data_IF_476123668805
#
_entry.id   IF_476123668805
#
_cell.length_a   1.000
_cell.length_b   1.000
_cell.length_c   1.000
_cell.angle_alpha   90.00
_cell.angle_beta   90.00
_cell.angle_gamma   90.00
#
_symmetry.space_group_name_H-M   'P 1'
#
loop_
_entity.id
_entity.type
_entity.pdbx_description
1 polymer ?
#
# COMPACT_ATOMS: atom_id res chain seq x y z
N UNK A 1 -3.06 23.07 -61.76
CA UNK A 1 -4.43 23.64 -62.96
C UNK A 1 -5.36 24.37 -62.36
N UNK A 2 -6.22 25.08 -63.15
CA UNK A 2 -7.08 25.97 -63.03
C UNK A 2 -7.91 25.43 -64.28
N UNK A 3 -9.32 25.12 -63.55
CA UNK A 3 -10.31 25.04 -65.19
C UNK A 3 -11.80 25.61 -64.25
N UNK A 4 -11.65 26.60 -64.78
CA UNK A 4 -13.02 27.14 -64.60
C UNK A 4 -14.03 27.79 -65.67
N UNK A 5 -15.31 27.01 -65.55
CA UNK A 5 -16.17 27.58 -66.27
C UNK A 5 -17.35 28.67 -66.09
N UNK A 6 -17.63 29.76 -67.14
CA UNK A 6 -18.70 30.63 -66.69
C UNK A 6 -19.82 30.40 -66.77
N UNK A 7 -20.53 31.21 -66.49
CA UNK A 7 -21.85 30.91 -66.95
C UNK A 7 -22.25 31.67 -68.01
N UNK A 8 -21.72 32.59 -68.55
CA UNK A 8 -21.17 32.75 -69.90
C UNK A 8 -20.93 31.81 -70.74
N UNK A 9 -20.97 30.88 -70.43
CA UNK A 9 -20.05 29.20 -71.39
C UNK A 9 -18.65 29.53 -71.77
N UNK A 10 -17.99 30.79 -71.46
CA UNK A 10 -16.56 30.52 -70.92
C UNK A 10 -15.66 30.16 -70.10
N UNK A 11 -14.65 29.41 -70.73
CA UNK A 11 -13.50 28.57 -70.29
C UNK A 11 -12.51 28.94 -69.93
N UNK A 12 -12.06 29.05 -68.49
CA UNK A 12 -10.38 28.90 -68.57
C UNK A 12 -9.92 28.40 -67.84
N UNK A 13 -8.62 27.96 -68.63
CA UNK A 13 -7.69 26.96 -68.40
C UNK A 13 -6.33 27.12 -67.96
N UNK A 14 -5.88 27.17 -66.92
CA UNK A 14 -4.15 27.48 -66.98
C UNK A 14 -3.66 26.26 -66.04
N UNK A 15 -2.48 26.10 -66.84
CA UNK A 15 -1.83 24.63 -66.04
C UNK A 15 -0.41 25.23 -65.26
N UNK A 16 -0.38 24.58 -64.26
CA UNK A 16 0.92 25.19 -63.28
C UNK A 16 0.37 26.73 -62.50
N UNK A 17 -0.87 27.01 -62.35
CA UNK A 17 -1.03 28.43 -61.42
C UNK A 17 -0.78 27.80 -60.05
N UNK A 18 -0.18 28.65 -59.75
CA UNK A 18 0.06 28.38 -57.82
C UNK A 18 -1.18 29.03 -57.55
N UNK A 19 -1.80 28.67 -56.34
CA UNK A 19 -2.91 28.66 -55.82
C UNK A 19 -1.60 29.03 -53.59
N UNK A 20 -2.14 29.79 -53.07
CA UNK A 20 -1.68 30.02 -51.79
C UNK A 20 -3.03 30.54 -50.57
N UNK A 21 -3.11 29.36 -49.82
CA UNK A 21 -4.45 28.95 -49.00
C UNK A 21 -4.28 29.22 -47.39
N UNK A 22 -4.60 30.32 -46.71
CA UNK A 22 -4.36 30.09 -45.17
C UNK A 22 -5.30 30.11 -45.00
N UNK A 23 -5.97 29.40 -43.77
CA UNK A 23 -7.24 29.28 -42.99
C UNK A 23 -6.37 29.04 -41.61
N UNK A 24 -6.83 29.95 -40.42
CA UNK A 24 -6.95 30.17 -39.66
C UNK A 24 -8.20 30.49 -39.13
N UNK A 25 -8.41 29.57 -38.02
CA UNK A 25 -9.46 29.44 -36.92
C UNK A 25 -9.57 29.43 -35.52
N UNK A 26 -10.15 30.25 -34.56
CA UNK A 26 -10.19 30.16 -32.59
C UNK A 26 -11.80 29.71 -32.73
N UNK A 27 -11.57 28.51 -32.11
CA UNK A 27 -13.12 28.39 -31.98
C UNK A 27 -13.63 27.39 -30.50
N UNK A 28 -14.24 27.73 -29.66
CA UNK A 28 -14.63 27.90 -28.25
C UNK A 28 -15.91 27.13 -28.21
N UNK A 29 -16.33 26.00 -27.72
CA UNK A 29 -17.27 25.29 -27.24
C UNK A 29 -17.66 24.90 -25.96
N UNK A 30 -18.72 25.30 -25.79
CA UNK A 30 -19.57 24.72 -24.56
C UNK A 30 -20.55 23.59 -24.38
N UNK A 31 -20.64 22.44 -24.12
CA UNK A 31 -21.34 21.81 -23.64
C UNK A 31 -22.88 22.47 -22.60
N UNK A 32 -23.63 22.07 -23.07
CA UNK A 32 -24.78 23.10 -22.26
C UNK A 32 -25.56 21.84 -21.78
N UNK A 33 -25.66 20.70 -22.48
CA UNK A 33 -26.62 19.37 -22.21
C UNK A 33 -25.88 18.24 -22.73
N UNK A 34 -25.79 17.01 -22.04
CA UNK A 34 -25.34 15.73 -22.87
C UNK A 34 -25.85 14.32 -21.58
N UNK A 35 -27.34 14.40 -21.45
CA UNK A 35 -28.46 13.51 -20.71
C UNK A 35 -27.56 13.72 -19.34
N UNK A 36 -27.28 14.87 -18.64
CA UNK A 36 -26.46 14.62 -17.24
C UNK A 36 -25.05 14.10 -16.79
N UNK A 37 -24.73 13.53 -18.16
CA UNK A 37 -23.31 12.85 -18.01
C UNK A 37 -22.36 13.77 -16.86
N UNK A 38 -21.97 15.08 -17.74
CA UNK A 38 -20.47 15.83 -16.58
C UNK A 38 -21.32 15.62 -15.21
N UNK A 39 -22.48 15.95 -14.82
CA UNK A 39 -22.76 15.78 -13.79
C UNK A 39 -22.36 14.20 -12.83
N UNK A 40 -22.79 13.43 -13.28
CA UNK A 40 -22.47 11.67 -12.79
C UNK A 40 -20.93 11.72 -12.96
N UNK A 41 -20.30 11.99 -13.95
CA UNK A 41 -18.96 12.24 -14.17
C UNK A 41 -18.16 12.85 -12.77
N UNK A 42 -18.37 14.16 -12.79
CA UNK A 42 -18.25 15.33 -11.42
C UNK A 42 -18.56 14.35 -9.91
N UNK A 43 -20.04 13.67 -9.84
CA UNK A 43 -20.05 12.50 -8.53
C UNK A 43 -19.01 11.48 -8.46
N UNK A 44 -18.92 10.82 -9.64
CA UNK A 44 -18.21 9.55 -9.93
C UNK A 44 -16.29 10.38 -8.87
N UNK A 45 -16.09 11.08 -9.83
CA UNK A 45 -14.75 11.99 -9.31
C UNK A 45 -14.80 12.03 -7.82
N UNK A 46 -15.84 12.71 -7.22
CA UNK A 46 -15.73 12.90 -5.66
C UNK A 46 -15.85 11.72 -5.27
N UNK A 47 -16.66 10.59 -5.62
CA UNK A 47 -16.28 9.10 -4.74
C UNK A 47 -14.43 8.70 -4.73
N UNK A 48 -14.55 8.84 -6.13
CA UNK A 48 -13.01 8.68 -6.34
C UNK A 48 -11.87 9.35 -5.25
N UNK A 49 -11.68 10.68 -5.38
CA UNK A 49 -11.17 11.37 -4.14
C UNK A 49 -11.37 10.90 -2.52
N UNK A 50 -12.60 10.54 -2.76
CA UNK A 50 -13.08 9.63 -0.98
C UNK A 50 -12.88 8.44 -0.92
N UNK A 51 -12.29 7.11 -1.63
CA UNK A 51 -11.75 6.07 -2.30
C UNK A 51 -10.03 6.83 -2.21
N UNK A 52 -9.71 7.15 -2.45
CA UNK A 52 -8.21 7.81 -2.35
C UNK A 52 -7.71 7.95 -0.77
N UNK A 53 -8.29 9.09 -0.28
CA UNK A 53 -8.51 9.40 1.43
C UNK A 53 -8.18 7.86 2.12
N UNK A 54 -9.36 7.19 1.45
CA UNK A 54 -9.22 5.88 2.74
C UNK A 54 -8.06 4.59 2.27
N UNK A 55 -7.77 4.96 1.13
CA UNK A 55 -6.23 4.08 0.52
C UNK A 55 -5.14 4.53 1.27
N UNK A 56 -5.03 6.03 1.55
CA UNK A 56 -4.39 6.79 2.51
C UNK A 56 -4.55 6.48 3.97
N UNK A 57 -5.77 6.43 4.73
CA UNK A 57 -5.78 5.78 5.99
C UNK A 57 -5.48 4.95 6.41
N UNK A 58 -5.60 3.44 4.90
CA UNK A 58 -5.48 2.27 5.40
C UNK A 58 -3.77 2.15 5.21
N UNK A 59 -3.05 2.89 4.09
CA UNK A 59 -1.67 3.31 4.71
C UNK A 59 -1.07 3.30 5.77
N UNK A 60 -1.50 4.31 6.63
CA UNK A 60 -0.83 4.57 7.62
C UNK A 60 -1.23 4.00 8.72
N UNK A 61 -2.41 3.12 8.96
CA UNK A 61 -2.61 2.16 9.70
C UNK A 61 -1.53 0.78 9.57
N UNK A 62 -1.62 0.54 8.42
CA UNK A 62 -0.44 -0.82 7.88
C UNK A 62 0.73 -0.24 8.27
N UNK A 63 1.27 1.59 8.08
CA UNK A 63 2.44 1.72 8.26
C UNK A 63 2.83 1.84 10.07
N UNK A 64 1.67 2.30 10.51
CA UNK A 64 2.05 1.99 12.34
C UNK A 64 1.62 0.70 12.78
N UNK A 65 1.50 0.01 12.10
CA UNK A 65 1.18 -1.39 12.89
C UNK A 65 2.72 -2.11 12.57
N UNK A 66 3.12 -1.99 11.65
CA UNK A 66 4.09 -2.64 10.76
C UNK A 66 5.53 -1.70 11.83
N UNK A 67 5.64 -0.52 12.13
CA UNK A 67 6.29 0.38 12.84
C UNK A 67 6.41 -0.26 14.32
N UNK A 68 5.17 -0.19 15.17
CA UNK A 68 5.12 -1.15 16.39
C UNK A 68 5.47 -2.84 16.46
N UNK A 69 5.69 -3.48 15.16
CA UNK A 69 6.03 -4.71 14.97
C UNK A 69 7.33 -4.64 15.12
N UNK A 70 8.25 -3.67 14.32
CA UNK A 70 9.76 -3.58 14.18
C UNK A 70 10.07 -3.15 15.61
N UNK A 71 8.77 -1.96 16.25
CA UNK A 71 9.55 -1.53 17.87
C UNK A 71 9.97 -3.24 18.77
N UNK A 72 8.73 -3.87 18.90
CA UNK A 72 8.67 -4.82 19.70
C UNK A 72 9.65 -6.01 18.89
N UNK A 73 10.20 -5.81 18.04
CA UNK A 73 10.90 -6.76 17.44
C UNK A 73 12.47 -6.49 18.22
N UNK A 74 13.28 -4.69 18.00
CA UNK A 74 14.00 -4.70 18.75
C UNK A 74 14.12 -5.01 20.53
N UNK A 75 13.13 -4.61 21.05
CA UNK A 75 12.85 -4.91 22.27
C UNK A 75 13.20 -6.57 22.71
N UNK A 76 12.45 -7.62 22.00
CA UNK A 76 12.69 -8.64 21.73
C UNK A 76 14.11 -9.08 21.67
N UNK A 77 14.50 -8.66 20.71
CA UNK A 77 16.16 -8.86 20.36
C UNK A 77 16.87 -8.50 21.57
N UNK A 78 16.60 -7.18 22.46
CA UNK A 78 17.27 -6.54 23.42
C UNK A 78 17.24 -7.37 24.50
N UNK A 79 16.05 -8.21 25.24
CA UNK A 79 15.45 -9.27 25.86
C UNK A 79 16.72 -10.51 26.14
N UNK A 80 16.68 -11.05 24.58
CA UNK A 80 17.09 -11.83 24.09
C UNK A 80 18.80 -12.27 24.68
N UNK A 81 19.63 -10.68 24.16
CA UNK A 81 20.73 -10.38 24.71
C UNK A 81 21.28 -10.72 26.32
N UNK A 82 19.83 -10.07 27.34
CA UNK A 82 19.93 -10.19 28.61
C UNK A 82 19.50 -11.85 28.91
N UNK A 83 19.25 -12.97 28.38
CA UNK A 83 19.34 -14.40 28.88
C UNK A 83 20.86 -14.66 27.68
N UNK A 84 21.47 -14.26 27.05
CA UNK A 84 22.42 -14.20 26.82
C UNK A 84 23.60 -14.08 28.31
N UNK A 85 23.65 -13.15 28.41
CA UNK A 85 24.07 -12.65 29.80
C UNK A 85 24.46 -13.39 30.79
N UNK A 86 22.96 -13.91 31.17
CA UNK A 86 23.07 -14.54 31.92
C UNK A 86 23.28 -16.15 31.85
N UNK A 87 23.68 -16.74 30.50
CA UNK A 87 24.62 -17.89 30.46
C UNK A 87 25.49 -17.56 30.50
N UNK A 88 26.53 -16.36 30.00
CA UNK A 88 27.81 -15.80 30.01
C UNK A 88 27.94 -16.12 31.69
N UNK A 89 26.97 -15.43 32.46
CA UNK A 89 27.54 -15.47 34.04
C UNK A 89 27.78 -16.92 34.62
N UNK A 90 26.59 -17.74 34.38
CA UNK A 90 26.63 -19.32 34.94
C UNK A 90 27.91 -20.40 33.69
N UNK A 91 28.06 -19.75 32.67
CA UNK A 91 30.03 -20.59 32.18
C UNK A 91 30.72 -19.73 33.08
N UNK A 92 30.57 -18.60 33.34
CA UNK A 92 31.78 -18.02 33.83
C UNK A 92 32.05 -18.47 35.16
N UNK A 93 31.28 -18.47 36.00
CA UNK A 93 31.04 -19.57 37.20
C UNK A 93 31.39 -21.09 36.96
N UNK A 94 31.28 -21.36 36.39
CA UNK A 94 31.39 -22.84 35.87
C UNK A 94 32.83 -23.17 35.92
N UNK A 95 33.38 -21.91 34.77
CA UNK A 95 34.68 -22.14 34.56
C UNK A 95 35.71 -21.92 35.85
N UNK A 96 35.53 -21.26 36.66
CA UNK A 96 36.22 -20.70 37.99
C UNK A 96 35.86 -21.78 38.91
N UNK A 97 34.89 -22.46 39.03
CA UNK A 97 35.20 -23.76 39.79
C UNK A 97 35.94 -25.09 39.09
N UNK A 98 35.80 -25.05 37.87
CA UNK A 98 37.12 -26.01 37.12
C UNK A 98 38.34 -25.66 37.25
N UNK A 99 38.65 -24.18 37.29
CA UNK A 99 40.52 -23.71 37.34
C UNK A 99 40.42 -23.94 38.94
N UNK A 100 39.82 -23.89 40.11
CA UNK A 100 39.91 -24.07 41.45
C UNK A 100 39.94 -25.72 41.67
N UNK A 101 39.19 -26.76 41.25
CA UNK A 101 39.67 -28.18 41.18
C UNK A 101 40.75 -27.90 40.04
N UNK A 102 40.71 -27.91 39.33
CA UNK A 102 42.07 -28.17 38.61
C UNK A 102 43.46 -27.86 39.68
N UNK A 103 43.30 -26.52 40.27
CA UNK A 103 44.31 -26.02 40.69
C UNK A 103 45.18 -27.30 42.35
N UNK A 104 43.80 -27.77 42.90
CA UNK A 104 44.03 -28.73 43.37
C UNK A 104 44.26 -30.40 43.35
N UNK A 105 44.30 -30.56 42.01
CA UNK A 105 44.48 -31.94 40.96
C UNK A 105 43.26 -32.43 41.03
N UNK A 106 41.90 -31.82 40.92
CA UNK A 106 40.81 -32.71 40.98
C UNK A 106 39.81 -32.23 39.54
N UNK A 107 40.76 -31.78 38.59
CA UNK A 107 39.89 -31.03 37.03
C UNK A 107 41.53 -31.64 36.20
N UNK A 108 40.79 -32.26 34.98
CA UNK A 108 41.50 -32.12 34.35
C UNK A 108 42.22 -31.18 33.03
N UNK A 109 42.79 -30.67 32.56
CA UNK A 109 43.11 -29.72 31.21
C UNK A 109 42.01 -30.00 30.46
N UNK A 110 41.42 -31.32 29.93
CA UNK A 110 40.14 -31.14 28.98
C UNK A 110 38.98 -30.63 29.29
N UNK A 111 38.36 -30.34 30.72
CA UNK A 111 37.59 -30.13 31.48
C UNK A 111 37.52 -28.88 31.36
N UNK A 112 38.97 -28.09 31.86
CA UNK A 112 39.40 -26.71 31.83
C UNK A 112 38.95 -26.13 30.31
N UNK A 113 39.84 -26.34 29.12
CA UNK A 113 39.84 -26.02 27.48
C UNK A 113 38.13 -26.11 27.34
N UNK A 114 37.37 -27.28 28.10
CA UNK A 114 35.64 -27.42 27.46
C UNK A 114 35.19 -26.30 27.58
N UNK A 115 35.84 -25.51 29.17
CA UNK A 115 35.10 -24.74 29.98
C UNK A 115 35.16 -23.17 29.34
N UNK A 116 36.37 -22.93 28.95
CA UNK A 116 36.67 -22.22 28.29
C UNK A 116 36.48 -22.16 26.70
N UNK A 117 35.96 -22.96 26.04
CA UNK A 117 35.43 -23.22 24.43
C UNK A 117 33.86 -22.51 24.92
N UNK A 118 33.08 -23.24 26.10
CA UNK A 118 31.94 -22.90 25.86
C UNK A 118 31.34 -21.17 26.57
N UNK A 119 32.48 -20.86 27.41
CA UNK A 119 32.33 -19.43 27.55
C UNK A 119 32.99 -18.35 26.33
N UNK A 120 34.09 -18.54 25.39
CA UNK A 120 34.00 -17.88 24.45
C UNK A 120 32.89 -18.33 22.97
N UNK A 121 32.03 -19.24 23.38
CA UNK A 121 31.44 -19.50 22.09
C UNK A 121 29.92 -18.63 22.57
N UNK A 122 29.65 -18.37 23.96
CA UNK A 122 28.78 -17.39 24.17
C UNK A 122 29.21 -16.34 23.74
N UNK A 123 30.26 -15.65 24.52
CA UNK A 123 30.61 -14.36 24.14
C UNK A 123 30.32 -14.22 22.21
N UNK A 124 30.86 -15.08 20.98
CA UNK A 124 31.03 -14.99 20.01
C UNK A 124 28.99 -14.86 19.77
N UNK A 125 28.30 -16.03 20.45
CA UNK A 125 26.68 -15.77 20.36
C UNK A 125 26.31 -14.19 20.38
N UNK A 126 26.54 -13.52 21.42
CA UNK A 126 26.39 -11.79 22.18
C UNK A 126 27.24 -11.40 21.03
N UNK A 127 28.37 -11.27 20.68
CA UNK A 127 28.72 -10.34 19.44
C UNK A 127 27.81 -10.36 18.03
N UNK A 128 27.20 -11.99 18.12
CA UNK A 128 26.37 -11.72 16.56
C UNK A 128 24.80 -11.19 17.11
N UNK A 129 24.50 -11.57 18.32
CA UNK A 129 23.21 -10.75 18.77
C UNK A 129 23.00 -9.18 18.78
N UNK A 130 24.52 -8.43 19.05
CA UNK A 130 24.31 -7.27 18.76
C UNK A 130 24.72 -6.85 17.47
N UNK A 131 24.59 -7.18 16.80
CA UNK A 131 24.46 -7.22 14.72
C UNK A 131 22.96 -7.23 14.52
N UNK A 132 22.28 -8.51 15.05
CA UNK A 132 21.05 -8.27 14.63
C UNK A 132 20.11 -7.78 15.27
N UNK A 133 20.38 -6.59 16.62
CA UNK A 133 20.16 -5.48 17.25
C UNK A 133 19.91 -4.54 16.72
N UNK A 134 21.07 -4.07 15.80
CA UNK A 134 21.50 -2.83 14.77
C UNK A 134 21.00 -3.22 13.81
N UNK A 135 20.88 -4.39 13.04
CA UNK A 135 19.99 -4.53 11.84
C UNK A 135 18.78 -4.09 12.57
N UNK A 136 17.81 -4.39 13.45
CA UNK A 136 16.87 -4.61 13.90
C UNK A 136 16.23 -3.00 14.35
N UNK A 137 17.03 -2.03 14.41
CA UNK A 137 17.01 -0.59 14.86
C UNK A 137 17.17 -0.26 12.88
N UNK A 138 17.86 -0.52 12.44
CA UNK A 138 17.98 0.15 10.98
C UNK A 138 16.69 -0.30 10.58
N UNK A 139 16.16 -1.17 10.47
CA UNK A 139 14.80 -1.82 9.75
C UNK A 139 13.67 -0.55 10.45
N UNK A 140 13.73 -0.50 11.68
CA UNK A 140 12.81 0.17 12.43
C UNK A 140 12.75 1.80 11.88
N UNK A 141 14.18 2.56 11.74
CA UNK A 141 14.49 3.63 11.28
C UNK A 141 13.93 4.06 10.03
N UNK A 142 14.50 2.70 8.95
CA UNK A 142 13.75 2.91 7.58
C UNK A 142 12.17 3.19 7.33
N UNK A 143 11.60 2.43 8.49
CA UNK A 143 10.01 2.77 8.42
C UNK A 143 9.43 4.03 8.76
N UNK A 144 9.99 4.25 9.60
CA UNK A 144 10.10 5.82 9.97
C UNK A 144 10.13 6.81 9.38
N UNK A 145 11.01 6.72 8.11
CA UNK A 145 11.92 7.32 7.04
C UNK A 145 13.05 8.21 7.74
N UNK A 146 13.63 8.03 8.85
CA UNK A 146 15.03 8.58 9.47
C UNK A 146 15.95 7.80 8.75
N UNK A 147 17.20 8.60 8.77
CA UNK A 147 18.47 8.70 8.19
C UNK A 147 18.98 7.10 8.98
N UNK A 148 19.61 6.24 8.48
CA UNK A 148 19.53 4.56 9.10
C UNK A 148 20.92 4.55 10.07
N UNK A 149 22.06 5.84 10.07
CA UNK A 149 22.88 5.95 10.66
C UNK A 149 22.83 6.66 11.81
N UNK A 150 21.44 7.11 12.55
CA UNK A 150 20.76 7.64 13.34
C UNK A 150 20.89 6.90 14.80
N UNK A 151 21.38 7.05 16.09
CA UNK A 151 21.51 6.68 16.78
C UNK A 151 20.29 6.52 18.28
N UNK A 152 19.31 5.34 18.04
CA UNK A 152 18.85 5.38 18.48
C UNK A 152 18.86 4.33 20.16
N UNK A 153 18.13 4.94 21.04
CA UNK A 153 17.81 4.09 22.54
C UNK A 153 16.73 3.57 22.71
N UNK A 154 16.17 2.51 22.94
CA UNK A 154 14.96 2.00 23.01
C UNK A 154 14.96 1.36 24.86
N UNK A 155 14.16 1.64 25.70
CA UNK A 155 14.68 1.18 26.99
C UNK A 155 13.36 0.51 27.59
N UNK A 156 12.84 0.43 26.53
CA UNK A 156 10.90 0.35 27.02
C UNK A 156 10.93 -1.80 27.24
N UNK A 157 9.49 -1.68 27.72
CA UNK A 157 9.51 -3.29 28.11
C UNK A 157 8.17 -3.29 26.96
N UNK A 158 8.08 -5.22 26.87
CA UNK A 158 6.55 -5.39 26.40
C UNK A 158 5.36 -5.20 27.00
N UNK A 159 4.64 -4.38 26.72
CA UNK A 159 3.55 -4.19 27.81
C UNK A 159 2.10 -4.93 27.01
N UNK A 160 1.98 -6.23 27.84
CA UNK A 160 0.69 -7.34 27.29
C UNK A 160 -0.77 -6.93 27.91
N UNK A 161 -1.28 -6.19 27.08
CA UNK A 161 -2.99 -6.13 27.22
C UNK A 161 -3.66 -7.23 27.50
N UNK A 162 -3.97 -7.50 28.60
CA UNK A 162 -5.50 -8.69 28.75
C UNK A 162 -6.80 -8.59 28.44
N UNK A 163 -7.15 -7.56 28.20
CA UNK A 163 -8.40 -6.90 27.55
C UNK A 163 -8.98 -7.09 26.57
N UNK A 164 -8.57 -7.45 25.52
CA UNK A 164 -9.21 -7.81 24.36
C UNK A 164 -10.17 -8.19 23.81
N UNK A 165 -11.40 -7.60 23.51
CA UNK A 165 -12.93 -8.94 23.29
C UNK A 165 -12.43 -8.93 21.88
N UNK A 166 -13.34 -10.00 21.14
CA UNK A 166 -13.33 -10.06 19.52
C UNK A 166 -14.41 -9.70 19.38
N UNK A 167 -15.53 -9.07 19.85
CA UNK A 167 -16.59 -8.60 19.95
C UNK A 167 -16.78 -6.95 19.85
N UNK A 168 -15.72 -6.68 20.23
CA UNK A 168 -15.13 -5.19 19.43
C UNK A 168 -14.69 -4.56 18.77
N UNK A 169 -13.43 -6.08 18.26
CA UNK A 169 -13.02 -6.00 17.37
C UNK A 169 -14.26 -6.09 15.96
N UNK A 170 -14.58 -7.49 16.14
CA UNK A 170 -16.14 -7.13 15.23
C UNK A 170 -17.01 -6.10 14.64
N UNK A 171 -17.59 -5.72 16.13
CA UNK A 171 -18.17 -4.04 15.93
C UNK A 171 -17.17 -3.06 15.45
N UNK A 172 -16.27 -2.81 15.18
CA UNK A 172 -15.04 -2.15 14.70
C UNK A 172 -14.88 -2.26 13.16
N UNK A 173 -15.13 -3.61 13.00
CA UNK A 173 -14.52 -4.01 11.44
C UNK A 173 -15.22 -2.90 10.32
N UNK A 174 -16.24 -2.43 10.41
CA UNK A 174 -16.99 -1.94 9.34
C UNK A 174 -16.47 -0.40 9.35
N UNK A 175 -15.14 0.10 10.22
CA UNK A 175 -14.52 1.21 10.05
C UNK A 175 -13.32 1.22 9.49
N UNK A 176 -12.71 0.09 9.23
CA UNK A 176 -11.41 -0.19 8.37
C UNK A 176 -11.43 0.68 7.18
N UNK A 177 -10.06 1.53 6.89
CA UNK A 177 -10.14 1.98 5.96
C UNK A 177 -10.15 1.01 4.23
N UNK A 178 -9.64 -0.12 4.54
CA UNK A 178 -9.98 -0.91 3.54
C UNK A 178 -11.28 -1.36 3.41
N UNK A 179 -12.01 -1.58 3.68
CA UNK A 179 -13.53 -1.76 3.68
C UNK A 179 -14.34 -0.47 3.41
N UNK A 180 -13.78 0.34 3.56
CA UNK A 180 -14.54 1.94 3.30
C UNK A 180 -14.17 2.10 1.75
N UNK A 181 -12.76 1.75 1.54
CA UNK A 181 -12.64 2.02 0.10
C UNK A 181 -13.32 1.41 -0.61
N UNK A 182 -13.21 -0.13 -0.32
CA UNK A 182 -14.23 -1.06 -1.32
C UNK A 182 -15.80 -0.50 -1.30
N UNK A 183 -16.44 -0.05 -0.28
CA UNK A 183 -17.95 0.90 -0.56
C UNK A 183 -17.68 1.78 -1.65
N UNK A 184 -16.57 2.87 -1.37
CA UNK A 184 -16.83 3.79 -2.55
C UNK A 184 -16.60 3.63 -3.83
N UNK A 185 -15.62 1.94 -4.14
CA UNK A 185 -15.64 1.58 -5.48
C UNK A 185 -17.16 1.03 -5.60
N UNK A 186 -17.91 0.47 -5.07
CA UNK A 186 -19.55 0.23 -5.43
C UNK A 186 -19.84 1.95 -5.58
N UNK A 187 -19.84 2.71 -5.10
CA UNK A 187 -20.32 3.90 -5.64
C UNK A 187 -19.93 4.50 -6.90
N UNK A 188 -18.94 4.24 -6.86
CA UNK A 188 -17.53 4.66 -8.12
C UNK A 188 -18.62 3.80 -9.33
N UNK A 189 -18.42 2.43 -9.31
CA UNK A 189 -19.12 1.75 -10.18
C UNK A 189 -20.31 2.03 -10.62
N UNK A 190 -21.27 2.56 -9.29
CA UNK A 190 -23.03 2.68 -9.99
C UNK A 190 -22.90 4.32 -10.18
N UNK A 191 -21.97 5.33 -10.28
CA UNK A 191 -21.98 6.45 -11.07
C UNK A 191 -21.92 6.33 -12.49
N UNK A 192 -20.68 4.95 -12.52
CA UNK A 192 -20.13 4.66 -14.11
C UNK A 192 -21.82 4.21 -14.78
N UNK A 193 -22.23 3.47 -14.02
CA UNK A 193 -23.76 3.03 -14.78
C UNK A 193 -24.44 4.51 -15.20
N UNK A 194 -24.65 5.24 -14.39
CA UNK A 194 -25.32 6.66 -14.90
C UNK A 194 -24.62 6.94 -15.88
N UNK A 195 -23.38 7.27 -15.92
CA UNK A 195 -22.28 7.89 -17.18
C UNK A 195 -22.80 7.08 -18.26
N UNK A 196 -22.68 5.82 -17.92
CA UNK A 196 -23.05 5.04 -19.47
C UNK A 196 -24.24 5.27 -20.29
N UNK A 197 -25.23 5.50 -18.95
CA UNK A 197 -26.84 5.20 -19.72
C UNK A 197 -27.01 7.04 -20.13
N UNK A 198 -26.36 8.13 -19.70
CA UNK A 198 -26.02 9.40 -20.45
C UNK A 198 -25.65 9.03 -21.82
N UNK A 199 -25.26 8.44 -22.48
CA UNK A 199 -24.70 8.44 -23.42
C UNK A 199 -26.03 7.69 -24.87
N UNK A 200 -26.80 7.56 -23.90
CA UNK A 200 -28.53 7.59 -25.14
C UNK A 200 -29.31 8.73 -24.94
N UNK A 201 -28.55 9.99 -24.29
CA UNK A 201 -29.57 11.03 -24.12
C UNK A 201 -29.39 11.92 -25.24
N UNK A 202 -29.71 13.02 -26.17
CA UNK A 202 -29.45 14.21 -26.98
C UNK A 202 -27.92 14.98 -25.93
N UNK A 203 -27.36 15.59 -27.05
CA UNK A 203 -26.57 16.17 -25.85
C UNK A 203 -26.65 17.96 -27.29
N UNK A 204 -26.50 18.89 -26.29
CA UNK A 204 -26.54 20.16 -27.16
C UNK A 204 -25.40 21.04 -26.65
N UNK A 205 -25.12 22.05 -27.96
CA UNK A 205 -23.48 22.20 -27.35
C UNK A 205 -23.75 23.81 -28.12
N UNK A 206 -22.78 24.84 -27.38
CA UNK A 206 -22.71 25.78 -28.39
C UNK A 206 -21.41 26.18 -28.59
N UNK A 207 -21.26 26.55 -30.24
CA UNK A 207 -19.81 26.70 -30.48
C UNK A 207 -19.85 28.05 -31.29
N UNK A 208 -18.77 28.85 -30.78
CA UNK A 208 -18.12 30.07 -31.49
C UNK A 208 -16.82 30.68 -31.73
N UNK A 209 -16.43 31.41 -32.20
CA UNK A 209 -15.89 31.05 -33.36
C UNK A 209 -15.41 33.00 -33.91
N UNK A 210 -13.79 32.87 -34.26
CA UNK A 210 -13.35 33.84 -35.53
C UNK A 210 -12.65 32.90 -36.24
N UNK A 211 -13.28 32.79 -37.70
CA UNK A 211 -12.65 32.49 -38.60
C UNK A 211 -12.07 33.75 -39.70
N UNK A 212 -11.00 33.10 -40.40
CA UNK A 212 -9.99 33.90 -40.76
C UNK A 212 -9.34 32.90 -42.19
N UNK A 213 -9.60 33.39 -43.48
CA UNK A 213 -9.60 32.44 -44.74
C UNK A 213 -8.96 33.04 -45.47
N UNK A 214 -7.83 33.11 -46.12
CA UNK A 214 -7.59 33.28 -46.81
C UNK A 214 -6.72 32.39 -48.56
N UNK A 215 -7.49 32.72 -49.50
CA UNK A 215 -7.11 31.98 -50.54
C UNK A 215 -6.41 33.08 -51.92
N UNK A 216 -5.08 33.02 -52.09
CA UNK A 216 -5.11 33.57 -53.16
C UNK A 216 -4.28 33.30 -54.16
N UNK A 217 -5.07 33.17 -55.89
CA UNK A 217 -4.71 32.28 -56.92
C UNK A 217 -3.73 33.09 -57.45
N UNK A 218 -3.28 32.31 -58.60
CA UNK A 218 -2.13 33.24 -59.80
C UNK A 218 -3.28 32.92 -61.30
N UNK A 219 -4.58 32.17 -61.15
CA UNK A 219 -5.57 32.28 -62.45
C UNK A 219 -6.51 32.13 -62.20
N UNK A 220 -7.64 32.23 -62.64
CA UNK A 220 -8.87 32.53 -62.56
C UNK A 220 -10.04 33.37 -62.16
N UNK A 221 -11.24 33.79 -62.04
CA UNK A 221 -12.13 34.66 -61.88
C UNK A 221 -11.70 35.65 -60.51
N UNK A 222 -11.11 34.91 -59.39
CA UNK A 222 -10.95 35.54 -58.16
C UNK A 222 -9.59 35.34 -58.02
N UNK A 223 -8.81 36.15 -57.92
CA UNK A 223 -7.49 35.93 -57.48
C UNK A 223 -6.90 36.42 -55.88
N UNK A 224 -7.97 36.94 -55.34
CA UNK A 224 -8.03 36.98 -53.81
C UNK A 224 -9.35 36.92 -53.45
N UNK A 225 -9.82 36.23 -52.22
CA UNK A 225 -10.85 35.66 -51.86
C UNK A 225 -10.30 35.77 -50.08
N UNK A 226 -10.63 36.55 -49.55
CA UNK A 226 -10.60 36.87 -47.94
C UNK A 226 -11.03 37.12 -47.45
N UNK A 227 -11.70 36.56 -46.24
CA UNK A 227 -13.09 36.28 -45.44
C UNK A 227 -12.70 35.95 -43.91
N UNK A 228 -13.01 36.75 -43.06
CA UNK A 228 -12.92 36.60 -42.12
C UNK A 228 -14.19 37.07 -41.22
N UNK A 229 -14.56 36.73 -39.82
CA UNK A 229 -16.02 37.38 -39.00
C UNK A 229 -16.01 35.85 -37.91
N UNK A 230 -16.47 36.61 -36.87
CA UNK A 230 -17.34 35.89 -35.77
C UNK A 230 -18.47 34.53 -36.48
N UNK A 231 -18.21 34.01 -35.64
CA UNK A 231 -19.59 32.65 -35.78
C UNK A 231 -19.93 32.31 -34.07
N UNK A 232 -21.55 32.13 -34.29
CA UNK A 232 -21.87 31.45 -33.18
C UNK A 232 -23.08 30.30 -33.87
N UNK A 233 -22.75 28.86 -33.13
CA UNK A 233 -23.74 27.98 -33.75
C UNK A 233 -24.60 27.34 -32.83
N UNK A 234 -25.22 26.34 -32.73
CA UNK A 234 -26.10 25.33 -31.37
C UNK A 234 -25.87 24.21 -32.63
N UNK A 235 -25.26 22.83 -31.85
CA UNK A 235 -25.13 22.06 -32.22
C UNK A 235 -26.56 20.52 -31.55
N UNK A 236 -26.74 20.12 -32.12
CA UNK A 236 -27.47 19.13 -31.55
C UNK A 236 -27.39 17.66 -32.10
N UNK A 237 -27.13 16.58 -31.54
CA UNK A 237 -26.77 15.64 -31.80
C UNK A 237 -27.84 14.58 -30.48
N UNK A 238 -28.53 13.93 -31.69
CA UNK A 238 -29.59 12.79 -31.34
C UNK A 238 -29.02 11.42 -31.75
N UNK A 239 -28.15 10.61 -30.45
CA UNK A 239 -28.03 8.80 -31.21
C UNK A 239 -29.43 8.54 -31.46
N UNK A 240 -29.42 8.03 -33.10
CA UNK A 240 -30.61 7.66 -32.49
C UNK A 240 -30.50 6.03 -32.95
N UNK A 241 -29.48 5.19 -33.39
CA UNK A 241 -29.24 3.80 -33.42
C UNK A 241 -27.49 3.74 -33.34
N UNK A 242 -26.83 3.10 -32.59
CA UNK A 242 -25.57 2.88 -32.56
C UNK A 242 -25.72 1.02 -32.31
N UNK A 243 -26.13 0.24 -33.20
CA UNK A 243 -25.49 -1.47 -33.18
C UNK A 243 -25.87 -1.95 -31.67
N UNK A 244 -26.50 -1.06 -30.67
CA UNK A 244 -26.62 -2.15 -29.32
C UNK A 244 -25.60 -1.79 -28.23
N UNK A 245 -24.28 -0.53 -29.04
CA UNK A 245 -23.14 -0.63 -28.07
C UNK A 245 -23.09 0.12 -26.70
N UNK A 246 -24.71 0.92 -26.66
CA UNK A 246 -24.82 1.74 -25.26
C UNK A 246 -24.93 0.89 -24.37
N UNK A 247 -26.06 0.24 -24.91
CA UNK A 247 -27.18 -0.69 -24.20
C UNK A 247 -25.77 -2.33 -23.41
N UNK A 248 -24.77 -2.41 -24.25
CA UNK A 248 -23.82 -3.47 -23.75
C UNK A 248 -23.13 -2.28 -23.03
N UNK A 249 -22.57 -1.52 -23.33
CA UNK A 249 -21.85 -0.61 -22.07
C UNK A 249 -22.58 -0.61 -20.53
N UNK A 250 -23.56 -0.20 -20.60
CA UNK A 250 -24.47 0.20 -19.61
C UNK A 250 -24.53 -1.17 -18.82
N UNK A 251 -24.97 -2.41 -19.92
CA UNK A 251 -24.58 -3.67 -19.16
C UNK A 251 -23.58 -4.15 -18.44
N UNK A 252 -22.32 -4.23 -19.15
CA UNK A 252 -20.73 -4.48 -19.20
C UNK A 252 -21.07 -3.53 -17.23
N UNK A 253 -21.37 -2.21 -17.21
CA UNK A 253 -21.28 -1.03 -15.92
C UNK A 253 -21.45 -1.78 -14.75
N UNK A 254 -23.18 -2.51 -15.36
CA UNK A 254 -23.95 -2.72 -14.19
C UNK A 254 -23.32 -4.15 -13.97
N UNK A 255 -22.61 -5.26 -14.35
CA UNK A 255 -21.75 -6.07 -14.06
C UNK A 255 -20.52 -5.77 -13.36
N UNK A 256 -20.38 -5.08 -13.53
CA UNK A 256 -19.15 -4.17 -12.52
C UNK A 256 -19.37 -3.64 -11.43
N UNK A 257 -20.43 -3.40 -11.02
CA UNK A 257 -21.18 -2.82 -10.24
C UNK A 257 -20.99 -3.85 -9.19
N UNK A 258 -22.14 -5.01 -9.60
CA UNK A 258 -21.97 -6.30 -8.95
C UNK A 258 -20.76 -6.82 -8.52
N UNK A 259 -19.52 -6.76 -9.30
CA UNK A 259 -18.62 -7.69 -8.88
C UNK A 259 -17.97 -6.53 -8.10
N UNK A 260 -17.91 -5.04 -7.94
CA UNK A 260 -17.52 -4.54 -6.74
C UNK A 260 -18.28 -4.88 -5.39
N UNK A 261 -19.45 -5.28 -5.07
CA UNK A 261 -20.09 -5.50 -4.70
C UNK A 261 -19.92 -6.94 -3.96
N UNK A 262 -19.87 -7.92 -4.76
CA UNK A 262 -19.11 -9.49 -4.22
C UNK A 262 -17.37 -9.48 -3.79
N UNK A 263 -16.99 -8.13 -4.23
CA UNK A 263 -15.65 -8.07 -3.92
C UNK A 263 -15.54 -7.67 -2.52
N UNK A 264 -16.70 -6.75 -1.92
CA UNK A 264 -16.62 -6.15 -0.77
C UNK A 264 -16.70 -7.25 0.33
N UNK A 265 -17.91 -8.16 -0.02
CA UNK A 265 -18.31 -9.06 0.66
C UNK A 265 -17.10 -9.94 1.09
N UNK A 266 -16.27 -10.55 -0.16
CA UNK A 266 -15.13 -11.35 -0.19
C UNK A 266 -14.63 -10.98 1.19
N UNK A 267 -13.59 -9.48 1.00
CA UNK A 267 -12.90 -8.71 1.64
C UNK A 267 -13.47 -8.67 3.21
N UNK A 268 -14.90 -8.51 3.17
CA UNK A 268 -15.47 -8.57 4.51
C UNK A 268 -14.86 -9.65 5.12
N UNK A 269 -15.69 -11.30 4.34
CA UNK A 269 -15.19 -11.93 4.94
C UNK A 269 -13.72 -12.72 5.49
N UNK A 270 -12.90 -12.34 4.50
CA UNK A 270 -11.39 -12.08 4.84
C UNK A 270 -11.03 -11.91 6.17
N UNK A 271 -11.45 -10.47 6.55
CA UNK A 271 -11.26 -9.65 7.82
C UNK A 271 -12.05 -10.03 8.77
N UNK A 272 -13.01 -10.94 9.08
CA UNK A 272 -13.84 -11.87 9.68
C UNK A 272 -13.34 -12.96 10.28
N UNK A 273 -12.52 -13.38 9.43
CA UNK A 273 -11.91 -14.79 9.47
C UNK A 273 -9.95 -14.34 9.95
N UNK A 274 -9.71 -13.08 9.70
CA UNK A 274 -8.69 -13.14 9.73
C UNK A 274 -8.56 -12.47 11.30
N UNK A 275 -9.88 -11.81 11.85
CA UNK A 275 -9.88 -11.29 13.13
C UNK A 275 -10.40 -12.31 14.00
N UNK A 276 -11.31 -13.64 13.70
CA UNK A 276 -11.25 -14.56 14.59
C UNK A 276 -10.24 -15.30 15.15
N UNK A 277 -8.94 -15.91 13.60
CA UNK A 277 -7.55 -16.15 13.69
C UNK A 277 -6.71 -15.85 14.71
N UNK A 278 -6.75 -14.49 14.93
CA UNK A 278 -5.90 -13.07 15.31
C UNK A 278 -6.16 -13.53 16.48
N UNK A 279 -7.18 -13.50 17.09
CA UNK A 279 -7.55 -13.70 18.71
C UNK A 279 -7.33 -14.88 19.01
N UNK A 280 -8.07 -16.06 18.47
CA UNK A 280 -7.32 -17.46 18.61
C UNK A 280 -5.89 -17.52 19.42
N UNK A 281 -5.29 -17.32 18.44
CA UNK A 281 -3.83 -16.74 18.45
C UNK A 281 -2.83 -15.94 19.94
N UNK A 282 -4.01 -14.97 19.88
CA UNK A 282 -3.75 -14.16 21.24
C UNK A 282 -4.12 -14.47 22.46
N UNK A 283 -5.52 -15.52 22.33
CA UNK A 283 -5.91 -15.90 24.03
C UNK A 283 -4.78 -17.30 24.05
N UNK A 284 -4.64 -17.98 22.88
CA UNK A 284 -3.41 -19.20 22.99
C UNK A 284 -2.05 -18.23 23.32
N UNK A 285 -1.63 -17.30 23.08
CA UNK A 285 -0.12 -16.96 23.61
C UNK A 285 -0.22 -16.32 25.09
N UNK A 286 -1.11 -15.78 24.97
CA UNK A 286 -1.48 -15.27 26.55
C UNK A 286 -1.38 -16.24 27.55
N UNK A 287 -2.08 -17.87 27.61
CA UNK A 287 -2.10 -19.15 27.86
C UNK A 287 -0.69 -19.53 28.38
N UNK A 288 0.27 -19.42 27.01
CA UNK A 288 1.67 -19.73 27.01
C UNK A 288 2.25 -19.19 27.76
N UNK A 289 2.39 -17.93 27.65
CA UNK A 289 2.94 -17.22 28.38
C UNK A 289 3.01 -17.19 29.85
N UNK A 290 1.84 -17.26 30.55
CA UNK A 290 1.69 -18.06 31.85
C UNK A 290 2.10 -19.32 32.45
N UNK A 291 2.41 -20.52 31.20
CA UNK A 291 2.83 -21.72 31.38
C UNK A 291 4.58 -21.29 31.67
N UNK A 292 4.83 -20.88 30.54
CA UNK A 292 6.52 -20.14 30.33
C UNK A 292 7.01 -19.73 31.76
N UNK A 293 6.08 -18.66 32.27
CA UNK A 293 6.25 -18.31 33.89
C UNK A 293 7.05 -19.20 34.64
N UNK A 294 5.83 -19.63 34.33
CA UNK A 294 6.36 -21.04 35.73
C UNK A 294 7.10 -22.11 35.16
N UNK A 295 7.35 -21.86 34.30
CA UNK A 295 8.66 -22.54 33.50
C UNK A 295 10.07 -22.37 33.91
N UNK A 296 10.16 -21.35 33.57
CA UNK A 296 11.34 -20.42 34.04
C UNK A 296 11.38 -19.98 35.42
N UNK A 297 10.49 -20.22 35.83
CA UNK A 297 10.83 -20.03 37.91
C UNK A 297 11.65 -21.42 38.34
N UNK A 298 10.75 -22.68 37.52
CA UNK A 298 11.09 -23.72 38.37
C UNK A 298 12.51 -23.95 37.63
N UNK A 299 12.87 -23.81 36.34
CA UNK A 299 14.16 -23.90 35.63
C UNK A 299 15.31 -23.44 36.36
N UNK A 300 15.11 -21.82 36.88
CA UNK A 300 15.91 -21.05 37.88
C UNK A 300 15.92 -21.64 39.32
N UNK A 301 15.24 -22.65 40.04
CA UNK A 301 15.49 -23.16 40.78
C UNK A 301 16.37 -24.70 40.84
N UNK A 302 16.28 -25.25 39.54
CA UNK A 302 16.49 -26.38 39.12
C UNK A 302 18.68 -26.19 38.58
N UNK A 303 18.15 -24.72 37.72
CA UNK A 303 19.89 -24.23 37.93
C UNK A 303 20.78 -24.13 39.16
N UNK A 304 19.83 -23.89 40.40
CA UNK A 304 20.36 -23.30 41.17
C UNK A 304 21.05 -24.28 41.92
N UNK A 305 19.92 -25.62 42.34
CA UNK A 305 20.39 -26.88 42.88
C UNK A 305 21.32 -27.65 41.89
N UNK A 306 21.55 -27.30 40.46
CA UNK A 306 22.83 -28.65 39.56
C UNK A 306 24.10 -27.80 40.02
N UNK A 307 24.16 -26.50 40.18
CA UNK A 307 25.50 -25.53 41.10
C UNK A 307 25.50 -25.96 41.82
N UNK A 308 24.64 -25.74 42.86
CA UNK A 308 25.27 -26.20 44.20
C UNK A 308 25.66 -27.85 44.01
N UNK A 309 24.96 -29.01 43.68
CA UNK A 309 25.86 -30.19 43.37
C UNK A 309 26.74 -30.10 42.38
N UNK A 310 26.93 -29.77 41.72
CA UNK A 310 28.79 -29.41 40.84
C UNK A 310 29.04 -28.71 41.66
N UNK A 311 28.94 -27.82 42.15
CA UNK A 311 30.58 -27.70 44.04
C UNK A 311 30.76 -28.51 44.60
N UNK A 312 29.72 -29.37 44.96
CA UNK A 312 29.84 -30.39 45.83
C UNK A 312 30.52 -31.82 45.43
N UNK A 313 30.74 -31.69 43.84
CA UNK A 313 31.04 -32.95 43.31
C UNK A 313 29.84 -33.89 43.28
N UNK A 314 28.96 -33.97 43.48
CA UNK A 314 27.69 -34.50 43.37
C UNK A 314 27.01 -34.60 41.83
N UNK A 315 27.86 -33.93 41.04
CA UNK A 315 26.89 -33.77 39.66
C UNK A 315 28.08 -33.94 38.60
N UNK A 316 27.94 -34.38 37.41
CA UNK A 316 28.99 -34.45 36.38
C UNK A 316 29.07 -32.73 35.41
N UNK A 317 30.02 -32.55 34.90
CA UNK A 317 30.62 -31.29 33.96
C UNK A 317 29.39 -30.79 32.91
N UNK A 318 28.70 -32.14 32.70
CA UNK A 318 27.31 -32.60 31.46
C UNK A 318 25.80 -33.09 31.79
N UNK A 319 25.83 -32.77 32.79
CA UNK A 319 24.51 -32.53 33.78
C UNK A 319 23.93 -31.31 34.05
#
# INVERSE_FOLDING_TARGET
>A
NVNQKLNTGVEIKRDGAAANQLNSNVTATMLLYNGYRVKAVKKRLEQVELQSLQFVNAQVQNTIAAVMTKYYDVIRQQAYTRTIDQSIDVAQKRLDIVKAQQSVGMANNADLFQSQIDLNTLYQTKQSQQLIIEQAKTDLLLLMNVRPDTMVTIRDTIIVERGIVLEDIMKNLNRNAELMAAEYQIRIAEQLIKETTALRYPSLRVNTGYNYNRNQQAAGLTLLNQTSGPFIGLSLGIPIYNGGVFKRQEKIASINAKNAALQKSILLRNFNSAAVRTYQAYTMNLQQLDDQKKIVDLAKQLLSLALQRFQLRQATIVE
#
